data_IF_638302696560
#
_entry.id   IF_638302696560
#
_cell.length_a   1.000
_cell.length_b   1.000
_cell.length_c   1.000
_cell.angle_alpha   90.00
_cell.angle_beta   90.00
_cell.angle_gamma   90.00
#
_symmetry.space_group_name_H-M   'P 1'
#
loop_
_entity.id
_entity.type
_entity.pdbx_description
1 polymer ?
#
# COMPACT_ATOMS: atom_id res chain seq x y z
N UNK A 1 -50.77 -6.53 -1.74
CA UNK A 1 -49.33 -8.02 -1.07
C UNK A 1 -47.88 -8.04 -1.49
N UNK A 2 -47.39 -7.12 -2.45
CA UNK A 2 -46.67 -7.51 -3.59
C UNK A 2 -45.31 -6.08 -3.85
N UNK A 3 -45.04 -5.19 -2.66
CA UNK A 3 -43.90 -4.54 -2.70
C UNK A 3 -43.29 -4.84 -1.65
N UNK A 4 -42.82 -6.33 -0.74
CA UNK A 4 -41.98 -6.61 0.00
C UNK A 4 -41.32 -8.06 -0.51
N UNK A 5 -41.69 -8.31 -1.78
CA UNK A 5 -40.75 -9.40 -2.60
C UNK A 5 -39.94 -8.60 -3.67
N UNK A 6 -40.41 -7.52 -3.96
CA UNK A 6 -39.49 -6.69 -4.96
C UNK A 6 -38.60 -6.14 -4.56
N UNK A 7 -38.35 -5.36 -2.95
CA UNK A 7 -37.72 -5.19 -2.21
C UNK A 7 -36.33 -6.32 -1.92
N UNK A 8 -36.78 -7.25 -1.75
CA UNK A 8 -35.55 -8.69 -1.29
C UNK A 8 -34.94 -9.56 -2.83
N UNK A 9 -36.01 -9.01 -4.24
CA UNK A 9 -35.44 -9.17 -5.40
C UNK A 9 -34.12 -8.04 -5.77
N UNK A 10 -34.29 -6.46 -5.28
CA UNK A 10 -33.29 -5.70 -5.68
C UNK A 10 -32.27 -5.89 -4.61
N UNK A 11 -32.15 -6.35 -3.51
CA UNK A 11 -31.47 -6.52 -2.14
C UNK A 11 -30.43 -7.64 -2.71
N UNK A 12 -30.95 -8.63 -3.74
CA UNK A 12 -30.00 -9.71 -3.91
C UNK A 12 -29.43 -9.50 -4.99
N UNK A 13 -29.83 -8.58 -6.05
CA UNK A 13 -29.23 -8.02 -7.35
C UNK A 13 -28.35 -6.79 -6.67
N UNK A 14 -27.53 -7.00 -5.63
CA UNK A 14 -26.45 -6.01 -5.43
C UNK A 14 -25.27 -6.53 -6.24
N UNK A 15 -25.45 -6.45 -7.04
CA UNK A 15 -24.08 -6.85 -8.23
C UNK A 15 -23.09 -7.32 -7.31
N UNK A 16 -22.32 -8.61 -7.13
CA UNK A 16 -21.31 -9.28 -6.88
C UNK A 16 -20.88 -8.72 -8.14
N UNK A 17 -20.06 -7.49 -7.82
CA UNK A 17 -18.94 -6.94 -8.85
C UNK A 17 -18.16 -8.01 -8.42
N UNK A 18 -17.57 -8.94 -8.62
CA UNK A 18 -16.48 -9.78 -8.17
C UNK A 18 -14.99 -8.59 -8.10
N UNK A 19 -14.20 -8.67 -7.47
CA UNK A 19 -13.60 -7.33 -7.50
C UNK A 19 -12.58 -7.68 -8.58
N UNK A 20 -12.04 -6.93 -9.60
CA UNK A 20 -11.73 -7.62 -11.13
C UNK A 20 -10.49 -8.33 -10.68
N UNK A 21 -10.43 -9.13 -11.65
CA UNK A 21 -9.62 -10.54 -11.01
C UNK A 21 -7.82 -9.80 -10.48
N UNK A 22 -7.39 -9.13 -11.03
CA UNK A 22 -5.90 -8.53 -11.38
C UNK A 22 -5.76 -7.76 -9.77
N UNK A 23 -7.41 -7.03 -9.31
CA UNK A 23 -7.42 -6.41 -7.81
C UNK A 23 -6.96 -7.47 -6.99
N UNK A 24 -7.83 -8.59 -6.98
CA UNK A 24 -7.53 -9.88 -5.67
C UNK A 24 -6.32 -10.47 -6.47
N UNK A 25 -5.83 -10.28 -7.28
CA UNK A 25 -3.98 -11.28 -7.26
C UNK A 25 -3.25 -9.75 -6.77
N UNK A 26 -3.29 -8.70 -7.00
CA UNK A 26 -2.61 -7.60 -6.23
C UNK A 26 -2.88 -7.80 -4.95
N UNK A 27 -3.90 -7.48 -4.63
CA UNK A 27 -3.80 -8.05 -2.63
C UNK A 27 -3.07 -9.39 -2.44
N UNK A 28 -3.17 -10.21 -3.10
CA UNK A 28 -2.93 -11.66 -2.33
C UNK A 28 -1.06 -11.12 -2.45
N UNK A 29 -0.45 -10.20 -3.36
CA UNK A 29 0.93 -9.96 -3.70
C UNK A 29 1.41 -8.86 -2.75
N UNK A 30 0.79 -8.32 -2.07
CA UNK A 30 1.07 -7.01 -1.24
C UNK A 30 1.86 -8.07 0.34
N UNK A 31 1.46 -8.95 1.08
CA UNK A 31 2.11 -9.56 1.86
C UNK A 31 3.34 -10.46 1.60
N UNK A 32 3.35 -10.61 -0.31
CA UNK A 32 5.01 -10.91 -0.53
C UNK A 32 5.61 -10.17 -0.79
N UNK A 33 5.06 -8.68 -1.32
CA UNK A 33 6.03 -7.96 -1.15
C UNK A 33 6.35 -7.28 -0.02
N UNK A 34 5.48 -7.26 0.61
CA UNK A 34 6.09 -6.33 1.91
C UNK A 34 7.06 -7.19 2.34
N UNK A 35 6.83 -8.32 2.77
CA UNK A 35 7.79 -9.40 3.28
C UNK A 35 9.15 -9.20 2.60
N UNK A 36 8.96 -9.31 1.02
CA UNK A 36 10.68 -9.09 0.36
C UNK A 36 11.12 -7.94 1.08
N UNK A 37 10.53 -6.69 1.09
CA UNK A 37 11.08 -5.25 1.05
C UNK A 37 11.59 -5.40 2.44
N UNK A 38 11.02 -5.75 3.68
CA UNK A 38 11.17 -5.88 5.24
C UNK A 38 12.79 -7.04 5.03
N UNK A 39 13.16 -7.94 3.95
CA UNK A 39 14.08 -8.64 4.44
C UNK A 39 15.27 -7.97 3.81
N UNK A 40 15.19 -7.33 2.67
CA UNK A 40 16.22 -6.24 2.02
C UNK A 40 16.74 -5.44 2.60
N UNK A 41 15.67 -4.65 3.63
CA UNK A 41 16.01 -3.44 4.12
C UNK A 41 16.60 -3.94 5.64
N UNK A 42 16.46 -5.23 6.46
CA UNK A 42 16.80 -6.20 7.40
C UNK A 42 18.23 -6.61 7.36
N UNK A 43 18.56 -7.05 5.74
CA UNK A 43 20.01 -7.19 5.40
C UNK A 43 21.01 -6.09 5.49
N UNK A 44 20.05 -5.03 4.38
CA UNK A 44 20.71 -3.52 4.71
C UNK A 44 21.08 -3.42 5.88
N UNK A 45 20.16 -3.26 6.82
CA UNK A 45 20.66 -2.78 8.13
C UNK A 45 21.49 -3.86 9.13
N UNK A 46 22.22 -4.96 8.26
CA UNK A 46 23.05 -5.85 9.30
C UNK A 46 24.43 -5.19 8.67
N UNK A 47 24.33 -5.23 7.14
CA UNK A 47 25.51 -4.96 6.38
C UNK A 47 26.01 -3.65 6.77
N UNK A 48 24.60 -2.42 7.30
CA UNK A 48 25.31 -1.07 7.42
C UNK A 48 26.46 -1.27 9.05
N UNK A 49 25.61 -2.18 9.67
CA UNK A 49 26.01 -2.51 11.16
C UNK A 49 27.02 -3.19 11.15
N UNK A 50 27.45 -4.27 10.58
CA UNK A 50 28.73 -4.93 10.40
C UNK A 50 29.82 -4.32 9.81
N UNK A 51 29.50 -3.05 8.53
CA UNK A 51 30.75 -2.32 8.22
C UNK A 51 31.15 -1.18 9.43
N UNK A 52 30.39 -0.85 10.14
CA UNK A 52 30.31 0.15 11.40
C UNK A 52 31.75 -0.82 11.72
N UNK A 53 31.90 -2.05 11.55
CA UNK A 53 32.69 -2.80 12.39
C UNK A 53 34.44 -2.41 11.61
N UNK A 54 34.48 -2.32 10.49
CA UNK A 54 35.29 -2.78 9.53
C UNK A 54 35.55 -3.34 8.61
N UNK A 55 33.98 -4.07 7.99
CA UNK A 55 34.13 -5.03 6.91
C UNK A 55 32.86 -4.29 5.83
N UNK A 56 33.81 -4.49 4.86
CA UNK A 56 32.95 -3.84 3.40
C UNK A 56 31.89 -4.46 2.83
N UNK A 57 31.34 -5.32 4.16
CA UNK A 57 29.87 -6.08 3.44
C UNK A 57 28.48 -5.02 3.36
N UNK A 58 28.88 -3.55 3.24
CA UNK A 58 28.09 -2.87 2.75
C UNK A 58 27.73 -2.51 1.07
N UNK A 59 29.15 -2.81 0.63
CA UNK A 59 29.34 -2.82 -0.42
C UNK A 59 28.92 -4.17 -1.42
N UNK A 60 29.26 -4.94 -0.79
CA UNK A 60 28.50 -6.54 -1.70
C UNK A 60 26.45 -6.11 -1.39
N UNK A 61 26.39 -5.59 -0.20
CA UNK A 61 24.93 -5.29 -0.21
C UNK A 61 24.28 -4.29 -0.95
N UNK A 62 24.79 -3.13 -1.94
CA UNK A 62 25.04 -2.33 -2.75
C UNK A 62 25.09 -3.05 -4.03
N UNK A 63 26.01 -3.55 -4.51
CA UNK A 63 25.94 -4.65 -5.47
C UNK A 63 24.57 -5.67 -5.42
N UNK A 64 24.55 -5.98 -4.64
CA UNK A 64 22.95 -7.01 -4.69
C UNK A 64 21.72 -6.25 -4.99
N UNK A 65 21.80 -4.76 -4.69
CA UNK A 65 20.26 -3.93 -4.47
C UNK A 65 20.74 -3.54 -6.21
N UNK A 66 21.96 -3.33 -6.80
CA UNK A 66 22.24 -2.88 -8.05
C UNK A 66 21.89 -3.87 -8.89
N UNK A 67 21.76 -5.10 -8.56
CA UNK A 67 21.14 -6.23 -9.76
C UNK A 67 19.74 -6.12 -10.35
N UNK A 68 19.87 -6.34 -11.80
CA UNK A 68 19.03 -5.68 -12.62
C UNK A 68 17.39 -6.41 -12.23
N UNK A 69 17.44 -7.97 -11.01
CA UNK A 69 16.37 -8.52 -10.99
C UNK A 69 15.64 -7.99 -9.39
N UNK A 70 16.85 -7.26 -8.63
CA UNK A 70 16.09 -7.18 -7.54
C UNK A 70 15.60 -5.44 -7.55
N UNK A 71 16.22 -4.42 -8.38
CA UNK A 71 15.64 -3.19 -9.06
C UNK A 71 14.37 -3.42 -9.11
N UNK A 72 13.78 -4.45 -10.40
CA UNK A 72 12.78 -5.04 -11.01
C UNK A 72 11.51 -5.24 -9.44
N UNK A 73 12.42 -5.95 -8.59
CA UNK A 73 10.99 -6.48 -7.82
C UNK A 73 11.36 -5.42 -6.58
N UNK A 74 12.24 -4.58 -6.18
CA UNK A 74 11.96 -3.18 -5.20
C UNK A 74 10.89 -2.48 -5.99
N UNK A 75 10.82 -2.09 -7.30
CA UNK A 75 9.67 -1.57 -8.12
C UNK A 75 8.42 -2.12 -7.97
N UNK A 76 8.29 -3.15 -8.44
CA UNK A 76 7.45 -3.98 -8.71
C UNK A 76 6.36 -3.68 -6.87
N UNK A 77 7.29 -3.78 -5.82
CA UNK A 77 7.42 -3.70 -4.56
C UNK A 77 6.29 -3.05 -4.21
N UNK A 78 7.15 -1.23 -4.17
CA UNK A 78 7.10 0.04 -4.39
C UNK A 78 5.96 0.34 -5.09
N UNK A 79 4.97 0.03 -6.13
CA UNK A 79 3.83 -0.47 -6.96
C UNK A 79 2.79 -0.48 -6.38
N UNK A 80 3.01 -2.08 -5.89
CA UNK A 80 1.87 -3.01 -4.76
C UNK A 80 1.74 -2.05 -3.47
N UNK A 81 2.65 -1.26 -3.09
CA UNK A 81 2.69 -0.68 -1.76
C UNK A 81 1.69 0.33 -2.03
N UNK A 82 2.13 1.58 -2.88
CA UNK A 82 1.03 2.65 -3.63
C UNK A 82 -0.33 1.95 -4.01
N UNK A 83 -0.35 0.70 -4.67
CA UNK A 83 -1.63 0.03 -4.72
C UNK A 83 -2.77 -0.02 -3.13
N UNK A 84 -1.80 -0.41 -2.30
CA UNK A 84 -2.36 -0.60 -1.15
C UNK A 84 -2.68 0.14 -0.28
N UNK A 85 -2.00 1.28 -0.40
CA UNK A 85 -2.25 2.47 0.09
C UNK A 85 -3.56 3.55 -0.29
N UNK A 86 -3.09 3.53 -1.73
CA UNK A 86 -4.49 3.70 -2.29
C UNK A 86 -6.58 3.06 -1.88
N UNK A 87 -6.06 1.86 -1.80
CA UNK A 87 -7.12 0.92 -1.94
C UNK A 87 -7.02 1.10 0.33
N UNK A 88 -6.54 1.47 0.72
CA UNK A 88 -6.46 1.34 2.04
C UNK A 88 -7.08 2.69 2.73
N UNK A 89 -6.48 3.88 2.27
CA UNK A 89 -7.16 5.49 1.89
C UNK A 89 -8.63 5.40 1.04
N UNK A 90 -9.52 4.66 0.76
CA UNK A 90 -10.39 4.05 0.09
C UNK A 90 -11.15 3.47 0.72
N UNK A 91 -10.83 2.74 1.20
CA UNK A 91 -11.54 1.88 3.06
C UNK A 91 -12.01 1.69 3.91
N UNK A 92 -10.78 2.73 4.15
CA UNK A 92 -10.85 3.46 5.95
C UNK A 92 -11.82 4.28 6.04
N UNK A 93 -12.07 5.40 5.66
CA UNK A 93 -13.20 6.35 5.26
C UNK A 93 -15.05 6.08 5.33
N UNK A 94 -14.99 5.11 4.50
CA UNK A 94 -16.23 3.61 4.23
C UNK A 94 -16.36 3.12 5.40
N UNK A 95 -14.92 2.30 6.32
CA UNK A 95 -15.68 1.92 7.49
C UNK A 95 -15.62 2.57 8.75
N UNK A 96 -15.10 4.16 8.93
CA UNK A 96 -15.46 4.83 10.13
C UNK A 96 -16.63 5.53 9.82
N UNK A 97 -16.99 6.06 8.42
CA UNK A 97 -18.07 6.73 8.45
C UNK A 97 -19.69 6.03 7.73
N UNK A 98 -19.46 4.83 8.05
CA UNK A 98 -20.32 3.91 7.74
C UNK A 98 -21.53 4.06 8.32
N UNK A 99 -21.85 4.71 10.31
CA UNK A 99 -22.91 4.82 10.31
C UNK A 99 -23.54 6.43 10.41
N UNK A 100 -23.82 6.65 9.47
CA UNK A 100 -24.15 8.18 9.32
C UNK A 100 -24.03 8.37 7.86
N UNK A 101 -25.65 8.58 7.49
CA UNK A 101 -25.70 8.87 6.38
C UNK A 101 -25.45 9.91 6.15
N UNK A 102 -25.48 10.76 5.00
CA UNK A 102 -25.45 12.52 4.32
C UNK A 102 -23.76 12.94 4.12
N UNK A 103 -22.75 11.97 4.50
CA UNK A 103 -21.50 12.62 4.13
C UNK A 103 -20.28 11.97 3.21
N UNK A 104 -20.95 11.65 2.02
CA UNK A 104 -20.13 11.46 0.65
C UNK A 104 -18.84 12.53 0.82
N UNK A 105 -18.91 13.96 0.81
CA UNK A 105 -17.92 14.72 0.87
C UNK A 105 -17.26 14.80 2.04
N UNK A 106 -17.65 14.42 3.31
CA UNK A 106 -16.37 13.94 4.35
C UNK A 106 -15.27 13.15 4.19
N UNK A 107 -16.21 11.93 3.68
CA UNK A 107 -15.15 10.89 3.31
C UNK A 107 -14.04 11.35 2.32
N UNK A 108 -14.39 12.11 1.45
CA UNK A 108 -13.29 12.48 0.31
C UNK A 108 -12.62 13.02 0.83
N UNK A 109 -12.86 14.38 1.83
CA UNK A 109 -12.18 15.12 2.69
C UNK A 109 -10.88 13.84 3.07
N UNK A 110 -11.56 13.60 3.93
CA UNK A 110 -10.31 12.39 4.58
C UNK A 110 -9.31 11.41 3.87
N UNK A 111 -9.81 11.15 2.44
CA UNK A 111 -9.10 10.74 1.56
C UNK A 111 -7.70 11.48 1.30
N UNK A 112 -8.11 13.23 0.87
CA UNK A 112 -7.13 14.02 0.24
C UNK A 112 -6.49 14.49 1.64
N UNK A 113 -6.74 15.01 2.84
CA UNK A 113 -5.96 14.64 4.12
C UNK A 113 -4.87 13.65 4.39
N UNK A 114 -5.37 12.41 3.60
CA UNK A 114 -4.48 11.30 4.16
C UNK A 114 -3.28 11.45 3.34
N UNK A 115 -3.56 11.79 1.95
CA UNK A 115 -2.75 11.42 0.84
C UNK A 115 -1.54 13.28 0.59
N UNK A 116 -2.17 14.10 1.71
CA UNK A 116 -1.71 15.02 2.18
C UNK A 116 -0.40 15.19 2.85
N UNK A 117 -0.60 14.19 4.05
CA UNK A 117 0.19 13.75 4.57
C UNK A 117 1.20 13.06 4.25
N UNK A 118 0.82 11.73 3.50
CA UNK A 118 1.26 11.19 2.82
C UNK A 118 2.65 11.99 2.11
N UNK A 119 2.49 12.64 1.08
CA UNK A 119 3.06 13.56 0.41
C UNK A 119 4.11 14.32 0.98
N UNK A 120 3.32 15.07 2.33
CA UNK A 120 4.63 16.07 3.56
C UNK A 120 5.43 14.90 4.05
N UNK A 121 5.01 13.66 4.12
CA UNK A 121 6.04 13.01 4.74
C UNK A 121 7.07 12.86 3.93
N UNK A 122 6.33 12.10 2.65
CA UNK A 122 7.37 11.81 1.23
C UNK A 122 8.48 12.83 0.99
N UNK A 123 7.88 14.02 1.06
CA UNK A 123 8.91 15.36 1.01
C UNK A 123 10.02 15.50 1.80
N UNK A 124 9.63 15.74 2.91
CA UNK A 124 10.23 15.80 4.20
C UNK A 124 11.44 14.55 4.29
N UNK A 125 11.03 13.28 3.85
CA UNK A 125 12.34 12.12 3.65
C UNK A 125 12.82 12.42 2.94
N UNK A 126 13.08 12.97 1.96
CA UNK A 126 13.42 13.52 0.58
C UNK A 126 14.94 14.29 1.19
N UNK A 127 13.89 15.41 1.63
CA UNK A 127 14.75 16.44 2.13
C UNK A 127 15.72 16.45 3.06
N UNK A 128 15.21 15.64 4.14
CA UNK A 128 16.72 14.97 5.39
C UNK A 128 17.55 14.15 4.44
N UNK A 129 17.41 13.15 3.33
CA UNK A 129 18.11 12.53 2.55
C UNK A 129 19.44 12.86 1.70
N UNK A 130 18.58 14.19 1.58
CA UNK A 130 19.44 15.35 0.23
C UNK A 130 20.48 16.07 1.02
N UNK A 131 19.90 16.48 2.55
CA UNK A 131 20.75 17.67 2.89
C UNK A 131 21.79 16.39 4.10
#
# INVERSE_FOLDING_TARGET
MNQQNNNNRLAAVQTDAKPPFIIAIMNKLVPFSMIWISLVLMYGVVCMYTNAIGQDEFYRFIFFLRSPFVVVLNCIALLVSVFHSISWFNSVPKTIFSYHTDKKTKSYLFIVGLWLVTIFVSVCLLLFILK
#
